data_IF_720363797849
#
_entry.id   IF_720363797849
#
_cell.length_a   1.000
_cell.length_b   1.000
_cell.length_c   1.000
_cell.angle_alpha   90.00
_cell.angle_beta   90.00
_cell.angle_gamma   90.00
#
_symmetry.space_group_name_H-M   'P 1'
#
loop_
_entity.id
_entity.type
_entity.pdbx_description
1 polymer ?
#
# COMPACT_ATOMS: atom_id res chain seq x y z
N UNK A 1 25.63 -13.04 25.12
CA UNK A 1 25.57 -12.06 24.07
C UNK A 1 24.29 -12.93 23.26
N UNK A 2 23.03 -12.38 23.89
CA UNK A 2 22.01 -12.56 23.09
C UNK A 2 22.38 -11.42 22.00
N UNK A 3 22.18 -11.38 20.67
CA UNK A 3 22.02 -10.82 19.60
C UNK A 3 20.11 -10.59 19.57
N UNK A 4 20.06 -9.23 19.98
CA UNK A 4 18.27 -8.79 19.59
C UNK A 4 18.16 -8.88 18.11
N UNK A 5 17.69 -9.65 17.54
CA UNK A 5 16.70 -9.53 16.77
C UNK A 5 15.39 -9.03 16.75
N UNK A 6 16.04 -7.99 15.60
CA UNK A 6 14.49 -7.15 15.55
C UNK A 6 13.05 -7.86 15.30
N UNK A 7 12.48 -7.84 16.57
CA UNK A 7 11.22 -8.68 16.00
C UNK A 7 10.07 -8.59 15.02
N UNK A 8 10.56 -7.49 14.05
CA UNK A 8 9.52 -7.52 13.05
C UNK A 8 10.29 -7.83 11.86
N UNK A 9 9.79 -8.94 11.08
CA UNK A 9 10.00 -9.15 9.64
C UNK A 9 10.89 -8.00 8.79
N UNK A 10 12.28 -8.40 8.30
CA UNK A 10 13.86 -7.37 7.63
C UNK A 10 13.34 -7.58 6.36
N UNK A 11 13.21 -6.00 5.74
CA UNK A 11 13.14 -5.49 4.72
C UNK A 11 14.21 -6.20 4.09
N UNK A 12 14.04 -7.12 3.11
CA UNK A 12 15.39 -7.65 2.57
C UNK A 12 15.48 -7.20 0.78
N UNK A 13 15.08 -6.59 0.17
CA UNK A 13 15.06 -5.85 -0.99
C UNK A 13 14.40 -4.17 -0.82
N UNK A 14 14.42 -3.32 0.28
CA UNK A 14 13.78 -2.25 0.20
C UNK A 14 14.05 -1.38 -0.97
N UNK A 15 14.99 -1.29 -2.02
CA UNK A 15 15.74 -0.74 -3.21
C UNK A 15 14.92 -1.02 -4.63
N UNK A 16 14.20 -1.77 -4.02
CA UNK A 16 13.34 -2.51 -5.23
C UNK A 16 12.56 -1.10 -5.92
N UNK A 17 12.16 -1.02 -7.11
CA UNK A 17 11.37 0.24 -7.23
C UNK A 17 9.55 -0.53 -8.34
N UNK A 18 8.82 -0.03 -8.10
CA UNK A 18 7.35 -0.22 -8.90
C UNK A 18 7.43 -0.65 -10.44
N UNK A 19 8.68 0.42 -11.10
CA UNK A 19 9.01 -0.19 -12.46
C UNK A 19 9.61 -1.53 -13.08
N UNK A 20 10.51 -1.92 -11.79
CA UNK A 20 11.11 -2.92 -12.14
C UNK A 20 10.24 -4.13 -11.73
N UNK A 21 9.34 -4.29 -10.79
CA UNK A 21 8.44 -5.63 -10.86
C UNK A 21 7.27 -5.54 -12.12
N UNK A 22 7.34 -4.66 -13.12
CA UNK A 22 6.22 -4.75 -14.09
C UNK A 22 6.17 -6.15 -14.78
N UNK A 23 4.90 -6.89 -14.43
CA UNK A 23 4.79 -8.00 -15.76
C UNK A 23 4.44 -7.69 -17.25
N UNK A 24 5.55 -7.72 -17.57
CA UNK A 24 5.52 -6.91 -19.20
C UNK A 24 4.68 -6.29 -19.84
N UNK A 25 4.96 -5.40 -21.09
CA UNK A 25 4.34 -4.22 -21.33
C UNK A 25 3.35 -3.98 -21.11
N UNK A 26 2.14 -4.90 -20.73
CA UNK A 26 0.52 -5.12 -20.65
C UNK A 26 0.67 -5.05 -19.39
N UNK A 27 1.19 -5.11 -18.15
CA UNK A 27 1.05 -5.58 -16.90
C UNK A 27 0.03 -4.82 -16.12
N UNK A 28 -0.63 -3.39 -17.18
CA UNK A 28 -1.87 -3.15 -16.66
C UNK A 28 -3.31 -3.82 -16.67
N UNK A 29 -3.03 -4.71 -17.33
CA UNK A 29 -4.60 -5.93 -16.87
C UNK A 29 -4.55 -6.58 -15.54
N UNK A 30 -5.99 -6.58 -14.99
CA UNK A 30 -6.33 -7.07 -13.72
C UNK A 30 -6.82 -8.40 -13.89
N UNK A 31 -5.51 -9.57 -13.61
CA UNK A 31 -6.72 -10.39 -13.10
C UNK A 31 -6.74 -10.94 -11.71
N UNK A 32 -7.49 -12.41 -11.13
CA UNK A 32 -7.24 -12.63 -9.54
C UNK A 32 -8.65 -12.19 -9.25
N UNK A 33 -8.72 -12.60 -7.81
CA UNK A 33 -9.84 -11.81 -6.97
C UNK A 33 -10.12 -10.12 -6.85
N UNK A 34 -10.88 -9.69 -7.02
CA UNK A 34 -11.24 -8.32 -6.91
C UNK A 34 -10.55 -7.56 -8.95
N UNK A 35 -10.63 -8.32 -9.58
CA UNK A 35 -10.10 -7.95 -10.78
C UNK A 35 -11.29 -7.08 -11.61
N UNK A 36 -12.32 -7.35 -10.92
CA UNK A 36 -13.39 -6.26 -11.78
C UNK A 36 -13.58 -5.42 -11.41
N UNK A 37 -13.04 -4.32 -10.06
CA UNK A 37 -13.14 -3.08 -9.06
C UNK A 37 -11.63 -3.04 -9.09
N UNK A 38 -10.33 -3.25 -9.37
CA UNK A 38 -9.17 -2.71 -9.27
C UNK A 38 -8.89 -2.44 -10.41
N UNK A 39 -7.58 -1.42 -10.20
CA UNK A 39 -7.02 -1.45 -11.79
C UNK A 39 -5.47 -1.83 -11.46
N UNK A 40 -5.53 -2.22 -12.85
CA UNK A 40 -4.24 -3.26 -13.04
C UNK A 40 -2.56 -2.04 -12.37
N UNK A 41 -3.01 -1.01 -12.29
CA UNK A 41 -1.87 -0.40 -10.94
C UNK A 41 -1.63 -1.35 -9.89
N UNK A 42 -2.73 -1.44 -9.25
CA UNK A 42 -2.84 -2.44 -7.87
C UNK A 42 -1.91 -3.49 -7.35
N UNK A 43 -1.93 -4.60 -8.74
CA UNK A 43 -0.94 -5.67 -9.12
C UNK A 43 0.27 -5.38 -9.13
N UNK A 44 0.56 -4.24 -9.49
CA UNK A 44 1.90 -3.73 -9.51
C UNK A 44 2.38 -4.00 -7.95
N UNK A 45 2.05 -3.00 -7.58
CA UNK A 45 2.24 -2.53 -5.58
C UNK A 45 1.85 -3.92 -5.29
N UNK A 46 1.34 -4.55 -5.45
CA UNK A 46 1.32 -6.10 -4.83
C UNK A 46 2.78 -7.04 -4.92
N UNK A 47 2.64 -7.11 -6.24
CA UNK A 47 4.26 -7.59 -6.52
C UNK A 47 5.09 -6.82 -5.88
N UNK A 48 5.20 -5.42 -6.34
CA UNK A 48 6.71 -4.78 -5.53
C UNK A 48 6.43 -5.37 -3.68
N UNK A 49 5.93 -5.13 -3.39
CA UNK A 49 5.34 -5.48 -1.43
C UNK A 49 6.21 -7.04 -1.55
N UNK A 50 5.46 -8.20 -2.09
CA UNK A 50 5.97 -9.54 -2.21
C UNK A 50 7.78 -9.24 -2.74
N UNK A 51 8.16 -8.48 -3.36
CA UNK A 51 9.31 -8.18 -3.61
C UNK A 51 10.12 -8.17 -3.02
N UNK A 52 9.91 -6.96 -2.10
CA UNK A 52 10.39 -6.80 -1.36
C UNK A 52 11.29 -7.20 0.16
N UNK A 53 10.14 -8.49 0.37
CA UNK A 53 10.52 -9.43 1.51
C UNK A 53 10.46 -10.66 0.76
N UNK A 54 11.02 -11.05 0.47
CA UNK A 54 11.31 -12.16 -0.55
C UNK A 54 12.80 -12.37 -1.19
N UNK A 55 13.63 -12.87 -0.18
CA UNK A 55 14.92 -13.63 -0.84
C UNK A 55 15.20 -13.46 -2.27
N UNK A 56 14.70 -14.58 -2.78
CA UNK A 56 14.80 -14.43 -4.32
C UNK A 56 14.04 -13.03 -4.72
N UNK A 57 14.00 -12.00 -4.63
CA UNK A 57 13.14 -10.86 -5.13
C UNK A 57 11.95 -11.12 -6.25
N UNK A 58 11.51 -12.23 -5.96
CA UNK A 58 10.28 -12.79 -6.74
C UNK A 58 9.29 -11.93 -6.84
N UNK A 59 8.63 -11.16 -7.43
CA UNK A 59 7.29 -9.82 -7.86
C UNK A 59 6.40 -11.60 -7.96
N UNK A 60 5.46 -11.45 -7.21
CA UNK A 60 4.09 -12.35 -7.45
C UNK A 60 3.02 -11.82 -6.59
N UNK A 61 1.69 -12.21 -6.80
CA UNK A 61 0.62 -11.74 -5.99
C UNK A 61 0.04 -12.57 -4.87
N UNK A 62 0.43 -12.45 -3.77
CA UNK A 62 -0.04 -13.16 -2.77
C UNK A 62 -1.67 -13.42 -2.08
N UNK A 63 -2.64 -12.26 -2.52
CA UNK A 63 -4.25 -12.16 -2.34
C UNK A 63 -4.75 -13.15 -1.42
N UNK A 64 -4.40 -12.60 -0.44
CA UNK A 64 -5.17 -13.76 0.97
C UNK A 64 -6.81 -13.69 1.21
N UNK A 65 -7.18 -12.50 1.56
CA UNK A 65 -8.39 -12.22 1.56
C UNK A 65 -8.63 -10.85 0.88
N UNK A 66 -10.32 -10.43 0.78
CA UNK A 66 -10.70 -8.97 0.33
C UNK A 66 -10.00 -7.82 0.94
N UNK A 67 -9.52 -8.13 2.49
CA UNK A 67 -8.70 -7.08 2.93
C UNK A 67 -7.13 -7.50 3.41
N UNK A 68 -6.60 -8.65 2.63
CA UNK A 68 -5.44 -8.94 3.26
C UNK A 68 -4.80 -8.92 1.67
N UNK A 69 -4.12 -8.24 1.24
CA UNK A 69 -3.39 -8.56 -0.13
C UNK A 69 -2.42 -9.74 -0.10
N UNK A 70 -1.56 -9.18 0.93
CA UNK A 70 -0.59 -10.12 1.59
C UNK A 70 -0.20 -10.37 2.88
N UNK A 71 0.61 -11.46 3.17
CA UNK A 71 1.17 -12.09 4.37
C UNK A 71 2.85 -12.34 4.49
N UNK A 72 3.53 -11.45 5.58
CA UNK A 72 4.63 -11.83 5.74
C UNK A 72 4.86 -12.39 7.24
N UNK A 73 5.67 -13.60 6.66
CA UNK A 73 5.82 -14.72 7.66
C UNK A 73 6.87 -14.67 8.68
N UNK A 74 7.57 -13.99 9.89
CA UNK A 74 7.93 -14.06 11.36
C UNK A 74 7.40 -14.33 12.89
N UNK A 75 8.75 -14.29 13.44
CA UNK A 75 8.49 -13.56 14.86
C UNK A 75 7.02 -12.84 15.05
N UNK A 76 6.91 -11.77 14.83
CA UNK A 76 5.51 -10.50 14.21
C UNK A 76 5.49 -11.03 12.71
N UNK A 77 4.12 -11.68 12.27
CA UNK A 77 3.78 -11.86 11.20
C UNK A 77 3.11 -10.53 10.98
N UNK A 78 3.03 -10.09 9.39
CA UNK A 78 2.61 -9.07 8.99
C UNK A 78 0.88 -9.69 7.77
N UNK A 79 0.12 -8.87 8.54
CA UNK A 79 -1.33 -8.96 7.56
C UNK A 79 -1.26 -7.76 6.65
N UNK A 80 -1.35 -7.60 5.34
CA UNK A 80 -0.67 -6.48 4.59
C UNK A 80 -2.25 -5.88 3.60
N UNK A 81 -2.47 -5.15 3.88
CA UNK A 81 -3.09 -4.28 2.79
C UNK A 81 -2.36 -3.55 1.96
N UNK A 82 -2.51 -3.42 0.45
CA UNK A 82 -1.19 -3.04 -0.09
C UNK A 82 -2.74 -1.84 -0.87
N UNK A 83 -2.49 -0.80 -0.68
CA UNK A 83 -2.49 0.77 -1.66
C UNK A 83 -2.00 1.60 -2.60
N UNK A 84 -1.98 1.97 -3.72
CA UNK A 84 -1.43 2.36 -4.75
C UNK A 84 -2.19 3.69 -5.48
N UNK A 85 -1.60 5.02 -5.50
CA UNK A 85 -2.01 6.43 -5.97
C UNK A 85 -0.84 6.77 -7.00
N UNK A 86 -1.57 7.81 -8.25
CA UNK A 86 -0.86 8.02 -8.54
C UNK A 86 -0.17 9.50 -7.70
N UNK A 87 0.83 10.45 -8.36
CA UNK A 87 1.42 11.50 -7.61
C UNK A 87 0.61 12.56 -7.55
N UNK A 88 0.00 13.16 -8.92
CA UNK A 88 -0.74 14.01 -9.55
C UNK A 88 -1.79 13.71 -10.57
N UNK A 89 -3.34 13.63 -10.30
CA UNK A 89 -4.24 13.28 -11.85
C UNK A 89 -3.76 14.27 -12.57
N UNK A 90 -3.98 14.00 -14.11
CA UNK A 90 -4.20 14.50 -15.11
C UNK A 90 -5.14 16.02 -15.02
N UNK A 91 -4.71 17.05 -15.41
CA UNK A 91 -5.56 17.94 -15.54
C UNK A 91 -5.33 18.64 -17.23
N UNK A 92 -7.05 18.85 -17.08
CA UNK A 92 -6.75 19.18 -18.97
C UNK A 92 -6.51 20.84 -19.18
N UNK A 93 -5.82 21.34 -18.06
CA UNK A 93 -5.57 22.49 -18.34
C UNK A 93 -3.89 22.50 -18.05
N UNK A 94 -2.57 23.14 -18.51
CA UNK A 94 -1.31 23.09 -18.30
C UNK A 94 -1.06 23.13 -16.60
N UNK A 95 -1.74 23.38 -16.09
CA UNK A 95 -1.44 23.55 -14.57
C UNK A 95 -1.04 21.86 -13.38
N UNK A 96 -1.21 21.99 -12.75
CA UNK A 96 -0.43 20.51 -12.22
C UNK A 96 -2.02 20.22 -11.52
N UNK A 97 -2.77 18.98 -11.83
CA UNK A 97 -3.83 18.36 -11.19
C UNK A 97 -3.38 18.38 -9.76
N UNK A 98 -4.43 17.62 -9.25
CA UNK A 98 -4.66 17.28 -7.50
C UNK A 98 -3.89 16.47 -7.22
N UNK A 99 -3.34 16.01 -6.47
CA UNK A 99 -2.56 14.88 -5.33
C UNK A 99 -3.59 13.95 -6.24
N UNK A 100 -2.93 12.70 -6.10
CA UNK A 100 -3.60 11.51 -6.12
C UNK A 100 -4.26 10.86 -4.63
N UNK A 101 -5.25 10.09 -3.96
CA UNK A 101 -6.01 9.73 -3.23
C UNK A 101 -5.49 8.57 -3.18
N UNK A 102 -5.71 7.66 -1.81
CA UNK A 102 -6.01 6.58 -1.57
C UNK A 102 -6.93 6.63 -0.92
N UNK A 103 -7.61 5.23 -1.58
CA UNK A 103 -8.90 4.88 -1.16
C UNK A 103 -9.04 3.78 -0.25
N UNK A 104 -9.47 3.99 0.83
CA UNK A 104 -9.82 3.01 2.07
C UNK A 104 -11.06 2.48 2.29
N UNK A 105 -11.66 1.47 2.24
CA UNK A 105 -12.98 0.89 2.58
C UNK A 105 -12.97 0.47 3.91
N UNK A 106 -14.08 0.95 5.00
CA UNK A 106 -14.19 1.20 6.15
C UNK A 106 -14.03 -0.93 6.80
N UNK A 107 -14.99 -1.11 5.91
CA UNK A 107 -15.23 -2.60 6.48
C UNK A 107 -14.03 -3.78 5.95
N UNK A 108 -13.27 -2.96 5.09
CA UNK A 108 -11.92 -3.96 4.53
C UNK A 108 -10.71 -3.52 6.14
N UNK A 109 -10.89 -2.01 6.27
CA UNK A 109 -9.72 -2.35 7.17
C UNK A 109 -10.44 -1.83 8.65
N UNK A 110 -11.75 -2.47 8.98
CA UNK A 110 -12.25 -2.73 10.44
C UNK A 110 -11.86 -3.86 10.11
N UNK A 111 -11.85 -5.15 9.20
CA UNK A 111 -11.65 -6.88 9.37
C UNK A 111 -10.11 -6.64 9.61
N UNK A 112 -9.34 -5.80 8.81
CA UNK A 112 -7.71 -5.83 8.60
C UNK A 112 -7.38 -6.27 10.41
N UNK A 113 -7.71 -5.03 11.11
CA UNK A 113 -7.75 -4.96 12.59
C UNK A 113 -8.15 -6.16 13.82
N UNK A 114 -9.45 -6.40 13.15
CA UNK A 114 -10.01 -7.31 14.04
C UNK A 114 -9.81 -8.71 14.11
N UNK A 115 -9.61 -8.93 12.57
CA UNK A 115 -8.62 -10.64 11.99
C UNK A 115 -7.34 -10.48 12.96
N UNK A 116 -6.46 -9.58 12.22
CA UNK A 116 -5.15 -9.63 13.01
C UNK A 116 -4.96 -9.35 14.50
N UNK A 117 -6.36 -8.56 15.46
CA UNK A 117 -6.33 -8.63 17.02
C UNK A 117 -6.41 -9.80 17.52
N UNK A 118 -6.89 -11.11 16.87
CA UNK A 118 -7.13 -12.65 17.14
C UNK A 118 -5.81 -13.11 17.27
N UNK A 119 -4.80 -12.48 17.17
CA UNK A 119 -3.37 -13.61 17.20
C UNK A 119 -2.11 -12.31 17.79
N UNK A 120 -1.67 -12.45 18.91
CA UNK A 120 -0.87 -11.33 19.68
C UNK A 120 0.34 -11.86 18.92
N UNK A 121 0.91 -12.60 17.84
CA UNK A 121 2.05 -12.71 17.43
C UNK A 121 1.59 -11.98 15.66
N UNK A 122 0.79 -10.99 15.03
CA UNK A 122 0.41 -10.41 13.96
C UNK A 122 0.00 -9.48 14.52
N UNK A 123 0.51 -8.12 13.15
CA UNK A 123 0.49 -6.80 13.30
C UNK A 123 -0.07 -6.32 11.61
N UNK A 124 -1.28 -5.42 11.80
CA UNK A 124 -1.83 -5.10 10.36
C UNK A 124 -1.31 -4.21 9.87
N UNK A 125 -1.07 -3.95 8.75
CA UNK A 125 -0.29 -3.12 8.50
C UNK A 125 -0.55 -2.49 6.79
N UNK A 126 -0.49 -1.08 6.98
CA UNK A 126 -0.55 -0.96 5.10
C UNK A 126 0.66 -0.76 4.53
N UNK A 127 0.43 -0.73 3.15
CA UNK A 127 1.98 -0.87 2.08
C UNK A 127 1.46 0.66 1.41
N UNK A 128 1.95 1.58 1.71
CA UNK A 128 1.44 2.82 0.40
C UNK A 128 2.03 3.34 -0.80
N UNK A 129 1.98 2.97 -2.04
CA UNK A 129 2.91 3.38 -3.08
C UNK A 129 2.41 4.11 -3.55
N UNK A 130 3.05 5.38 -4.23
CA UNK A 130 3.02 6.55 -5.10
C UNK A 130 3.10 6.89 -6.18
N UNK A 131 3.08 6.60 -7.58
CA UNK A 131 4.17 6.77 -9.01
C UNK A 131 3.54 8.24 -9.88
N UNK A 132 4.13 8.08 -10.40
CA UNK A 132 3.90 8.69 -11.70
C UNK A 132 4.30 8.30 -12.90
N UNK A 133 2.98 8.53 -13.69
CA UNK A 133 2.93 7.94 -15.49
C UNK A 133 3.71 8.97 -16.18
N UNK A 134 4.80 7.94 -16.79
CA UNK A 134 5.90 9.52 -17.57
C UNK A 134 5.60 8.21 -19.23
N UNK A 135 5.44 8.51 -20.17
CA UNK A 135 4.97 8.05 -21.14
C UNK A 135 4.83 6.57 -21.19
N UNK A 136 3.17 6.45 -20.05
CA UNK A 136 2.49 5.26 -20.42
C UNK A 136 3.32 4.50 -18.87
N UNK A 137 4.53 4.69 -18.80
CA UNK A 137 5.40 4.37 -17.94
C UNK A 137 4.96 4.35 -16.07
N UNK A 138 4.14 3.49 -15.35
CA UNK A 138 4.59 3.72 -13.82
C UNK A 138 5.74 4.02 -13.37
N UNK A 139 6.37 5.11 -12.75
CA UNK A 139 7.65 5.11 -12.01
C UNK A 139 7.35 5.66 -10.34
N UNK A 140 8.14 4.62 -9.76
CA UNK A 140 7.33 5.16 -8.10
C UNK A 140 8.22 6.49 -7.77
N UNK A 141 7.27 7.04 -7.27
CA UNK A 141 7.69 8.56 -6.62
C UNK A 141 8.34 7.93 -4.96
N UNK A 142 7.47 7.10 -4.22
CA UNK A 142 8.05 6.66 -2.83
C UNK A 142 7.10 5.92 -2.60
N UNK A 143 7.71 5.19 -1.09
CA UNK A 143 6.40 4.43 -0.43
C UNK A 143 6.80 3.78 0.99
N UNK A 144 5.73 3.45 1.35
CA UNK A 144 5.83 3.45 3.32
C UNK A 144 5.19 2.34 3.36
N UNK A 145 5.27 2.05 4.45
CA UNK A 145 4.95 1.09 5.47
C UNK A 145 4.56 1.65 7.08
N UNK A 146 3.29 1.85 7.03
CA UNK A 146 2.45 1.67 8.71
C UNK A 146 1.71 1.19 9.20
N UNK A 147 1.35 0.76 10.32
CA UNK A 147 0.74 0.02 11.26
C UNK A 147 -0.63 0.60 10.67
N UNK A 148 -1.85 -0.41 10.84
CA UNK A 148 -3.22 -0.03 10.48
C UNK A 148 -3.68 0.87 11.70
N UNK A 149 -3.44 0.38 13.38
CA UNK A 149 -3.73 1.17 14.20
C UNK A 149 -3.63 2.75 13.74
N UNK A 150 -1.98 2.88 13.51
CA UNK A 150 -1.18 4.25 13.41
C UNK A 150 -2.18 5.18 11.81
N UNK A 151 -2.52 4.27 10.86
CA UNK A 151 -3.33 4.79 9.99
C UNK A 151 -4.82 5.05 10.62
N UNK A 152 -5.60 4.46 11.30
CA UNK A 152 -6.80 4.81 12.05
C UNK A 152 -6.91 5.71 12.74
N UNK A 153 -6.07 6.31 13.39
CA UNK A 153 -5.59 7.54 14.14
C UNK A 153 -5.31 8.73 13.48
N UNK A 154 -5.09 8.55 12.11
CA UNK A 154 -4.99 9.51 11.20
C UNK A 154 -5.94 9.88 10.23
N UNK A 155 -6.93 8.71 10.17
CA UNK A 155 -8.44 8.87 9.06
C UNK A 155 -9.36 9.28 10.36
N UNK A 156 -9.50 10.44 10.06
CA UNK A 156 -11.02 12.10 10.29
C UNK A 156 -12.39 11.29 10.46
N UNK A 157 -13.20 10.76 9.45
CA UNK A 157 -14.20 10.56 8.59
C UNK A 157 -14.45 9.97 7.61
N UNK A 158 -15.46 9.18 7.61
CA UNK A 158 -16.12 8.10 6.93
C UNK A 158 -16.86 8.59 5.83
N UNK A 159 -16.72 8.36 4.76
CA UNK A 159 -17.83 9.13 3.72
C UNK A 159 -18.72 8.23 3.66
N UNK A 160 -19.80 7.46 3.12
CA UNK A 160 -20.73 6.55 2.23
C UNK A 160 -20.77 7.16 0.77
N UNK A 161 -20.10 5.68 0.05
CA UNK A 161 -20.03 5.98 -1.28
C UNK A 161 -21.02 5.03 -2.03
N UNK A 162 -21.27 4.99 -3.17
CA UNK A 162 -22.27 3.82 -3.92
C UNK A 162 -21.06 3.16 -5.03
N UNK A 163 -20.48 1.84 -4.94
CA UNK A 163 -19.79 1.42 -5.71
C UNK A 163 -20.04 0.38 -6.31
N UNK A 164 -19.69 -0.02 -7.67
CA UNK A 164 -20.78 -0.30 -8.94
C UNK A 164 -20.68 -1.70 -8.34
N UNK A 165 -19.86 -2.43 -7.80
CA UNK A 165 -20.10 -4.14 -7.21
C UNK A 165 -20.30 -4.41 -5.68
N UNK A 166 -19.82 -3.63 -4.71
CA UNK A 166 -20.17 -3.42 -3.07
C UNK A 166 -21.47 -2.75 -2.80
N UNK A 167 -21.74 -1.85 -3.74
CA UNK A 167 -23.39 -1.23 -3.11
C UNK A 167 -23.16 0.22 -2.32
N UNK A 168 -23.53 0.30 -1.71
CA UNK A 168 -23.36 1.78 -0.57
C UNK A 168 -22.12 1.74 0.37
N UNK A 169 -21.36 1.97 -0.09
CA UNK A 169 -20.71 1.36 1.29
C UNK A 169 -19.77 2.52 2.04
N UNK A 170 -19.08 2.73 3.04
CA UNK A 170 -18.18 3.60 3.92
C UNK A 170 -16.71 3.56 3.55
N UNK A 171 -16.64 4.74 3.00
CA UNK A 171 -14.86 5.30 2.35
C UNK A 171 -14.45 6.01 2.84
N UNK A 172 -13.21 5.88 3.00
CA UNK A 172 -12.13 7.23 3.03
C UNK A 172 -11.67 7.78 1.84
N UNK A 173 -11.53 8.93 1.14
CA UNK A 173 -10.44 8.87 0.36
C UNK A 173 -9.50 10.13 0.70
N UNK A 174 -8.52 9.94 1.00
CA UNK A 174 -6.80 10.76 1.38
C UNK A 174 -6.09 11.11 0.49
N UNK A 175 -5.67 11.92 0.36
CA UNK A 175 -4.47 12.74 -0.82
C UNK A 175 -3.15 11.84 -0.07
N UNK A 176 -2.15 11.36 -0.65
CA UNK A 176 -0.93 10.60 -0.19
C UNK A 176 -0.29 12.00 0.05
N UNK A 177 -0.77 13.32 0.19
CA UNK A 177 0.01 14.35 0.58
C UNK A 177 -0.08 14.40 1.93
N UNK A 178 -1.58 14.87 2.55
CA UNK A 178 -2.22 14.81 3.78
C UNK A 178 -1.96 13.88 4.56
N UNK A 179 -1.47 12.41 4.44
CA UNK A 179 -1.57 11.39 4.86
C UNK A 179 -0.29 11.30 5.27
N UNK A 180 0.84 11.54 4.34
CA UNK A 180 1.73 11.99 4.46
C UNK A 180 2.56 12.86 5.69
N UNK A 181 1.90 14.23 6.05
CA UNK A 181 1.73 15.00 6.41
C UNK A 181 1.17 15.01 8.40
N UNK A 182 0.06 14.19 8.53
CA UNK A 182 -0.10 13.21 9.70
C UNK A 182 0.08 12.33 10.24
N UNK A 183 1.28 11.50 9.32
CA UNK A 183 2.26 10.76 9.94
C UNK A 183 3.32 11.37 9.97
N UNK A 184 3.90 12.62 10.09
CA UNK A 184 4.70 13.45 10.00
C UNK A 184 5.87 13.05 9.23
N UNK A 185 5.79 12.53 8.10
CA UNK A 185 6.67 12.44 7.30
C UNK A 185 6.71 13.39 6.40
N UNK A 186 7.60 14.14 5.71
CA UNK A 186 8.44 14.87 4.82
C UNK A 186 8.00 14.71 3.38
N UNK A 187 7.94 15.07 2.81
CA UNK A 187 7.75 14.70 1.40
C UNK A 187 8.87 14.90 0.62
N UNK A 188 10.04 15.42 0.82
CA UNK A 188 11.68 15.01 0.95
C UNK A 188 12.28 13.08 1.16
N UNK A 189 11.78 13.38 2.34
CA UNK A 189 11.94 12.26 2.77
C UNK A 189 11.23 11.02 2.29
N UNK A 190 10.09 10.90 2.07
CA UNK A 190 9.42 9.95 1.32
C UNK A 190 10.04 10.04 -0.39
N UNK A 191 10.47 10.90 -0.96
CA UNK A 191 11.26 10.70 -2.48
C UNK A 191 12.52 10.50 -2.81
N UNK A 192 13.42 10.48 -1.16
CA UNK A 192 14.72 9.95 -1.24
C UNK A 192 15.30 9.08 -0.82
N UNK A 193 14.14 8.13 0.28
CA UNK A 193 14.19 7.00 1.03
C UNK A 193 13.96 6.35 0.18
N UNK A 194 14.18 4.89 0.09
CA UNK A 194 14.17 3.31 -0.69
C UNK A 194 12.71 3.08 -0.26
N UNK A 195 12.31 2.96 1.02
CA UNK A 195 11.16 2.67 2.01
C UNK A 195 11.24 3.71 3.53
N UNK A 196 10.29 4.09 4.20
CA UNK A 196 9.76 4.80 5.02
C UNK A 196 9.48 3.59 5.46
N UNK A 197 9.68 2.83 6.93
CA UNK A 197 9.12 2.02 7.63
C UNK A 197 8.61 2.75 8.67
N UNK A 198 7.47 2.95 9.18
CA UNK A 198 6.97 3.03 10.28
C UNK A 198 6.41 1.90 11.88
N UNK A 199 6.23 0.66 11.16
CA UNK A 199 6.78 -0.42 12.15
C UNK A 199 7.22 -0.65 13.10
N UNK A 200 8.21 -0.15 13.25
CA UNK A 200 9.48 0.50 14.38
C UNK A 200 9.32 1.06 15.10
N UNK A 201 8.41 2.33 15.06
CA UNK A 201 8.39 3.74 15.61
C UNK A 201 7.41 3.75 17.21
#
# INVERSE_FOLDING_TARGET
MTENCSPNPDLINPEMKLEDIRYRVNANTCDGHGRSTASGRGYNAERLFNAIFDESGTAFRGTIDSHIDSYVPGEIAYDVEVKSCVARYQSSTNEPGRYGQFRIWKHHHDQLIAETSQYDSRTPIYFFVVYSVRLGIEKEVGKLLVPAEVVDDVLDSWSLEEHVTMGEEKTRQISWHLLLKRLGVSTDRFKSEDIINLTDE
#
